data_IF_113203172662
#
_entry.id   IF_113203172662
#
_cell.length_a   1.000
_cell.length_b   1.000
_cell.length_c   1.000
_cell.angle_alpha   90.00
_cell.angle_beta   90.00
_cell.angle_gamma   90.00
#
_symmetry.space_group_name_H-M   'P 1'
#
loop_
_entity.id
_entity.type
_entity.pdbx_description
1 polymer ?
#
# COMPACT_ATOMS: atom_id res chain seq x y z
N UNK A 1 -19.39 -24.72 16.57
CA UNK A 1 -18.23 -24.36 16.94
C UNK A 1 -17.48 -22.43 16.88
N UNK A 2 -18.20 -22.01 15.52
CA UNK A 2 -17.83 -20.68 15.52
C UNK A 2 -18.46 -19.94 16.57
N UNK A 3 -19.76 -20.24 16.34
CA UNK A 3 -20.50 -19.01 17.55
C UNK A 3 -20.14 -19.33 19.00
N UNK A 4 -19.65 -20.30 19.08
CA UNK A 4 -18.99 -20.64 20.58
C UNK A 4 -17.74 -20.15 20.71
N UNK A 5 -16.76 -19.86 20.04
CA UNK A 5 -15.54 -19.12 19.85
C UNK A 5 -15.82 -17.53 19.40
N UNK A 6 -16.88 -17.26 18.93
CA UNK A 6 -17.40 -15.61 19.03
C UNK A 6 -17.50 -15.18 20.22
N UNK A 7 -18.65 -16.25 21.23
CA UNK A 7 -18.98 -15.68 22.53
C UNK A 7 -17.60 -15.63 23.46
N UNK A 8 -16.88 -16.95 23.08
CA UNK A 8 -15.85 -16.96 24.13
C UNK A 8 -14.37 -15.55 23.89
N UNK A 9 -14.46 -15.16 22.82
CA UNK A 9 -13.59 -14.35 22.19
C UNK A 9 -13.81 -12.70 22.26
N UNK A 10 -15.57 -12.77 22.77
CA UNK A 10 -15.45 -11.20 22.29
C UNK A 10 -15.48 -10.70 21.33
N UNK A 11 -15.07 -10.60 19.58
CA UNK A 11 -14.07 -10.06 18.91
C UNK A 11 -14.51 -8.39 18.77
N UNK A 12 -13.91 -7.56 18.94
CA UNK A 12 -14.00 -6.46 18.37
C UNK A 12 -14.94 -6.32 17.06
N UNK A 13 -16.16 -5.33 17.33
CA UNK A 13 -17.35 -5.67 16.17
C UNK A 13 -16.83 -4.73 15.02
N UNK A 14 -16.02 -5.23 13.96
CA UNK A 14 -15.81 -4.81 13.45
C UNK A 14 -17.02 -3.41 12.48
N UNK A 15 -16.45 -2.50 12.57
CA UNK A 15 -17.67 -0.93 12.35
C UNK A 15 -17.31 -0.84 10.89
N UNK A 16 -18.90 -1.54 10.63
CA UNK A 16 -19.20 -1.35 9.15
C UNK A 16 -19.10 -0.36 8.19
N UNK A 17 -18.70 -0.75 7.02
CA UNK A 17 -18.16 0.32 6.16
C UNK A 17 -19.01 1.35 5.68
N UNK A 18 -18.47 2.73 5.79
CA UNK A 18 -19.84 3.60 5.11
C UNK A 18 -19.78 3.27 3.43
N UNK A 19 -21.27 4.33 3.33
CA UNK A 19 -21.43 3.85 1.68
C UNK A 19 -20.17 4.40 0.77
N UNK A 20 -19.62 5.04 1.28
CA UNK A 20 -18.58 6.20 0.86
C UNK A 20 -17.45 5.05 0.95
N UNK A 21 -17.14 4.57 1.37
CA UNK A 21 -15.57 3.50 1.42
C UNK A 21 -16.26 2.39 0.93
N UNK A 22 -17.34 1.93 0.89
CA UNK A 22 -17.90 0.80 -0.19
C UNK A 22 -17.66 0.94 -1.69
N UNK A 23 -18.24 2.16 -2.06
CA UNK A 23 -18.35 2.86 -3.34
C UNK A 23 -16.32 3.13 -3.96
N UNK A 24 -15.53 3.77 -2.60
CA UNK A 24 -14.19 3.54 -3.19
C UNK A 24 -13.59 2.26 -3.21
N UNK A 25 -13.63 1.28 -2.38
CA UNK A 25 -13.06 0.15 -2.62
C UNK A 25 -13.77 -1.31 -4.12
N UNK A 26 -14.94 -0.40 -4.46
CA UNK A 26 -15.00 -1.02 -5.61
C UNK A 26 -14.66 -0.42 -7.44
N UNK A 27 -14.12 1.09 -6.93
CA UNK A 27 -13.49 2.04 -8.07
C UNK A 27 -12.05 1.68 -8.10
N UNK A 28 -11.39 1.05 -7.06
CA UNK A 28 -10.46 1.11 -6.57
C UNK A 28 -9.97 -0.71 -7.15
N UNK A 29 -10.86 -1.16 -7.20
CA UNK A 29 -10.98 -2.98 -6.97
C UNK A 29 -10.74 -2.82 -8.90
N UNK A 30 -11.74 -1.91 -9.09
CA UNK A 30 -11.77 -2.17 -11.04
C UNK A 30 -10.61 -1.57 -11.77
N UNK A 31 -9.61 -0.45 -10.87
CA UNK A 31 -9.03 0.40 -11.41
C UNK A 31 -7.78 -0.72 -11.00
N UNK A 32 -7.69 -1.75 -10.22
CA UNK A 32 -6.79 -2.31 -10.10
C UNK A 32 -6.62 -3.87 -11.44
N UNK A 33 -7.97 -3.90 -11.46
CA UNK A 33 -8.49 -4.75 -12.85
C UNK A 33 -7.96 -4.62 -13.99
N UNK A 34 -8.01 -3.28 -14.67
CA UNK A 34 -7.50 -2.46 -15.54
C UNK A 34 -6.24 -2.88 -15.57
N UNK A 35 -5.28 -1.90 -14.57
CA UNK A 35 -4.17 -2.32 -14.48
C UNK A 35 -3.83 -3.46 -14.92
N UNK A 36 -3.71 -4.36 -14.01
CA UNK A 36 -3.72 -5.74 -14.81
C UNK A 36 -3.34 -6.49 -15.48
N UNK A 37 -5.00 -5.91 -16.48
CA UNK A 37 -5.12 -6.29 -17.78
C UNK A 37 -4.22 -4.99 -18.68
N UNK A 38 -3.67 -4.04 -18.44
CA UNK A 38 -2.82 -3.17 -19.35
C UNK A 38 -1.07 -3.89 -19.17
N UNK A 39 -1.03 -4.43 -18.10
CA UNK A 39 0.55 -5.11 -18.04
C UNK A 39 0.45 -6.33 -19.03
N UNK A 40 -0.93 -7.09 -19.16
CA UNK A 40 -0.43 -8.11 -19.48
C UNK A 40 -0.51 -7.84 -21.18
N UNK A 41 -1.22 -7.18 -21.45
CA UNK A 41 -1.13 -6.54 -23.10
C UNK A 41 0.07 -5.82 -23.36
N UNK A 42 0.83 -4.92 -22.50
CA UNK A 42 1.90 -4.62 -22.32
C UNK A 42 3.32 -5.73 -22.79
N UNK A 43 3.17 -6.75 -22.29
CA UNK A 43 3.73 -7.92 -22.22
C UNK A 43 3.63 -8.80 -23.98
N UNK A 44 2.01 -8.85 -23.87
CA UNK A 44 1.80 -9.50 -25.62
C UNK A 44 2.19 -8.30 -26.45
N UNK A 45 2.22 -7.21 -26.50
CA UNK A 45 2.68 -6.25 -27.20
C UNK A 45 4.68 -6.41 -27.53
N UNK A 46 4.93 -6.74 -25.86
CA UNK A 46 6.88 -6.79 -26.41
C UNK A 46 7.15 -8.52 -26.87
N UNK A 47 5.85 -9.21 -26.95
CA UNK A 47 6.24 -10.60 -28.05
C UNK A 47 5.67 -10.60 -28.87
N UNK A 48 4.72 -9.48 -29.68
CA UNK A 48 4.42 -9.77 -31.25
C UNK A 48 5.81 -9.62 -32.19
N UNK A 49 5.65 -10.52 -32.58
CA UNK A 49 6.55 -10.79 -34.08
C UNK A 49 6.27 -9.26 -35.27
N UNK A 50 4.80 -9.59 -35.22
CA UNK A 50 4.11 -8.72 -36.54
C UNK A 50 3.67 -7.37 -35.97
N UNK A 51 4.03 -6.27 -36.80
CA UNK A 51 3.93 -4.81 -36.33
C UNK A 51 2.93 -4.70 -36.59
N UNK A 52 1.91 -5.06 -37.46
CA UNK A 52 0.20 -4.47 -37.32
C UNK A 52 -0.08 -5.39 -36.12
N UNK A 53 -0.03 -6.96 -35.80
CA UNK A 53 -0.40 -7.01 -34.40
C UNK A 53 0.06 -6.18 -33.23
N UNK A 54 1.19 -5.70 -33.26
CA UNK A 54 1.89 -4.28 -31.78
C UNK A 54 0.86 -3.74 -32.40
N UNK A 55 0.32 -2.72 -33.34
CA UNK A 55 -0.16 -1.71 -33.26
C UNK A 55 -1.89 -1.74 -32.93
N UNK A 56 -2.57 -3.05 -32.88
CA UNK A 56 -3.51 -3.79 -32.47
C UNK A 56 -3.79 -3.29 -30.99
N UNK A 57 -2.85 -4.13 -30.41
CA UNK A 57 -2.79 -4.02 -29.02
C UNK A 57 -1.96 -2.82 -27.89
N UNK A 58 -1.41 -1.52 -28.99
CA UNK A 58 -1.03 -0.51 -28.87
C UNK A 58 -2.74 -0.15 -28.59
N UNK A 59 -3.44 0.23 -29.42
CA UNK A 59 -4.74 0.77 -29.54
C UNK A 59 -5.47 -0.03 -28.28
N UNK A 60 -5.38 -1.24 -27.77
CA UNK A 60 -6.21 -1.23 -26.99
C UNK A 60 -5.90 -1.33 -25.54
N UNK A 61 -4.43 -0.81 -25.37
CA UNK A 61 -3.48 -0.13 -24.56
C UNK A 61 -3.94 1.23 -24.09
N UNK A 62 -3.91 2.07 -24.76
CA UNK A 62 -4.50 3.40 -24.97
C UNK A 62 -6.19 3.24 -24.46
N UNK A 63 -6.74 2.53 -24.86
CA UNK A 63 -8.42 2.31 -24.32
C UNK A 63 -8.10 2.19 -22.75
N UNK A 64 -7.09 1.20 -22.65
CA UNK A 64 -7.13 0.74 -21.00
C UNK A 64 -6.55 2.22 -20.13
N UNK A 65 -5.91 2.89 -20.76
CA UNK A 65 -5.48 3.90 -19.94
C UNK A 65 -6.19 5.23 -19.79
N UNK A 66 -7.13 5.39 -20.36
CA UNK A 66 -7.94 5.89 -20.62
C UNK A 66 -9.26 5.65 -19.74
N UNK A 67 -9.71 4.81 -19.53
CA UNK A 67 -10.45 3.74 -18.74
C UNK A 67 -9.88 4.04 -17.17
N UNK A 68 -8.51 3.48 -16.91
CA UNK A 68 -7.70 4.19 -15.67
C UNK A 68 -7.77 5.53 -14.86
N UNK A 69 -7.83 6.46 -16.40
CA UNK A 69 -7.76 8.00 -15.71
C UNK A 69 -8.95 7.99 -15.50
N UNK A 70 -10.00 7.67 -15.49
CA UNK A 70 -11.88 8.09 -15.64
C UNK A 70 -11.59 7.75 -14.57
N UNK A 71 -11.49 6.33 -13.90
CA UNK A 71 -11.25 5.87 -12.28
C UNK A 71 -10.34 6.18 -11.84
N UNK A 72 -9.72 6.40 -12.05
CA UNK A 72 -8.66 7.48 -10.90
C UNK A 72 -9.15 9.11 -10.68
N UNK A 73 -10.09 9.77 -11.83
CA UNK A 73 -10.79 10.87 -11.77
C UNK A 73 -11.89 10.90 -10.31
N UNK A 74 -12.72 9.70 -10.88
CA UNK A 74 -13.62 9.60 -10.05
C UNK A 74 -13.59 9.05 -8.41
N UNK A 75 -12.17 8.54 -8.32
CA UNK A 75 -11.73 8.12 -6.94
C UNK A 75 -11.56 9.61 -6.12
N UNK A 76 -10.62 10.41 -6.94
CA UNK A 76 -9.88 11.77 -6.64
C UNK A 76 -11.57 12.57 -5.76
N UNK A 77 -12.50 12.11 -7.21
CA UNK A 77 -13.94 12.88 -6.79
C UNK A 77 -14.27 12.65 -5.18
N UNK A 78 -14.55 11.15 -5.43
CA UNK A 78 -15.32 10.93 -4.12
C UNK A 78 -14.52 10.96 -2.22
N UNK A 79 -13.19 10.92 -2.91
CA UNK A 79 -12.60 11.15 -1.40
C UNK A 79 -12.56 12.79 -1.53
N UNK A 80 -12.84 13.32 -2.08
CA UNK A 80 -12.94 15.29 -2.09
C UNK A 80 -14.17 15.42 -1.48
N UNK A 81 -15.35 14.84 -1.81
CA UNK A 81 -16.84 15.07 -1.69
C UNK A 81 -17.23 14.37 0.03
N UNK A 82 -16.19 13.14 0.61
CA UNK A 82 -16.27 12.71 1.74
C UNK A 82 -14.60 13.33 2.71
N UNK A 83 -15.45 14.32 3.65
CA UNK A 83 -14.77 15.32 4.55
C UNK A 83 -13.47 14.02 5.32
N UNK A 84 -13.91 12.98 5.85
CA UNK A 84 -13.21 12.33 6.75
C UNK A 84 -11.73 11.48 6.05
N UNK A 85 -12.14 11.21 4.56
CA UNK A 85 -11.34 10.45 3.76
C UNK A 85 -10.12 11.73 2.70
N UNK A 86 -10.72 12.87 2.81
CA UNK A 86 -9.92 14.22 2.36
C UNK A 86 -9.13 13.99 3.51
N UNK A 87 -9.22 14.20 4.73
CA UNK A 87 -8.49 14.82 5.96
C UNK A 87 -7.46 13.80 5.58
N UNK A 88 -7.94 12.53 5.62
CA UNK A 88 -7.36 11.04 5.46
C UNK A 88 -6.40 11.25 4.50
N UNK A 89 -6.21 11.48 3.78
CA UNK A 89 -5.63 11.45 2.18
C UNK A 89 -4.63 12.51 2.27
N UNK A 90 -4.90 13.34 2.62
CA UNK A 90 -4.02 14.55 3.15
C UNK A 90 -2.93 14.29 4.02
N UNK A 91 -3.20 13.97 4.69
CA UNK A 91 -2.74 13.25 6.26
C UNK A 91 -1.67 12.46 5.85
N UNK A 92 -1.97 11.69 4.97
CA UNK A 92 -1.11 10.54 4.28
C UNK A 92 -0.20 10.54 2.73
N UNK A 93 -0.60 12.26 1.99
CA UNK A 93 -0.19 12.48 1.05
C UNK A 93 1.11 13.52 1.74
N UNK A 94 0.98 13.86 3.00
CA UNK A 94 2.23 14.87 3.39
C UNK A 94 3.23 13.97 3.50
N UNK A 95 3.12 12.46 3.93
CA UNK A 95 4.73 11.48 3.64
C UNK A 95 5.30 11.99 2.45
N UNK A 96 6.74 12.07 2.27
CA UNK A 96 7.44 12.15 1.35
C UNK A 96 7.01 10.72 0.90
N UNK A 97 7.06 10.35 -0.41
CA UNK A 97 7.21 9.20 -1.11
C UNK A 97 5.61 8.24 -1.10
N UNK A 98 4.68 9.09 -0.49
CA UNK A 98 3.07 8.44 -0.67
C UNK A 98 2.76 9.79 -1.48
N UNK A 99 2.68 8.36 -2.42
CA UNK A 99 1.61 9.36 -4.27
C UNK A 99 0.35 8.95 -3.70
N UNK A 100 -1.33 9.37 -4.48
CA UNK A 100 -2.03 9.08 -4.77
C UNK A 100 -2.50 7.69 -5.20
N UNK A 101 -1.61 6.94 -5.68
CA UNK A 101 -2.20 5.54 -5.55
C UNK A 101 -1.76 4.92 -4.21
N UNK A 102 -0.81 5.13 -3.57
CA UNK A 102 -0.29 4.39 -2.67
C UNK A 102 -1.29 4.67 -1.02
N UNK A 103 -1.66 6.16 -1.16
CA UNK A 103 -2.96 6.73 -0.94
C UNK A 103 -4.11 6.41 -0.70
N UNK A 104 -4.61 5.72 -2.03
CA UNK A 104 -6.25 5.30 -2.25
C UNK A 104 -5.72 3.37 -1.79
N UNK A 105 -4.74 2.85 -2.04
CA UNK A 105 -4.55 1.30 -1.52
C UNK A 105 -5.08 1.46 0.37
N UNK A 106 -4.08 2.72 1.03
CA UNK A 106 -4.22 3.15 1.97
C UNK A 106 -5.64 3.10 2.61
N UNK A 107 -6.20 3.75 1.95
CA UNK A 107 -7.51 4.55 2.25
C UNK A 107 -8.59 3.35 2.31
N UNK A 108 -8.53 2.19 1.06
CA UNK A 108 -9.36 1.36 0.97
C UNK A 108 -9.35 -0.06 1.20
N UNK A 109 -7.77 -0.23 1.44
CA UNK A 109 -7.33 -1.52 2.07
C UNK A 109 -6.88 -1.82 3.54
N UNK A 110 -7.00 -0.71 3.90
CA UNK A 110 -6.29 -0.66 5.59
C UNK A 110 -7.12 0.72 6.57
N UNK A 111 -8.60 0.20 6.39
CA UNK A 111 -9.49 1.43 7.50
C UNK A 111 -9.03 1.05 8.98
N UNK A 112 -8.11 0.69 9.15
CA UNK A 112 -7.73 0.32 10.59
C UNK A 112 -6.60 0.68 11.36
N UNK A 113 -6.17 1.72 9.94
CA UNK A 113 -5.27 2.50 10.15
C UNK A 113 -5.07 4.18 11.47
N UNK A 114 -4.44 3.96 11.82
CA UNK A 114 -5.19 4.97 13.31
C UNK A 114 -5.48 4.25 14.41
N UNK A 115 -5.80 3.24 13.87
CA UNK A 115 -6.82 2.65 15.33
C UNK A 115 -6.13 1.33 15.83
N UNK A 116 -5.18 0.62 15.31
CA UNK A 116 -4.08 -0.28 15.86
C UNK A 116 -2.71 0.31 16.49
N UNK A 117 -2.34 -0.58 16.93
CA UNK A 117 -1.11 -0.74 17.72
C UNK A 117 0.28 -1.40 16.40
N UNK A 118 1.27 -0.43 16.52
CA UNK A 118 2.37 -0.54 15.13
C UNK A 118 2.56 -1.93 14.97
N UNK A 119 2.35 -2.97 15.90
CA UNK A 119 2.97 -4.22 15.42
C UNK A 119 1.76 -5.18 14.19
N UNK A 120 0.64 -5.21 14.90
CA UNK A 120 -0.72 -5.19 14.76
C UNK A 120 -0.71 -4.91 12.96
N UNK A 121 -0.77 -3.45 13.09
CA UNK A 121 -0.84 -2.79 11.66
C UNK A 121 0.39 -3.44 10.51
N UNK A 122 1.57 -3.73 10.77
CA UNK A 122 2.40 -4.40 10.30
C UNK A 122 2.32 -5.87 9.75
N UNK A 123 1.91 -6.34 10.54
CA UNK A 123 1.02 -7.71 10.55
C UNK A 123 -0.16 -7.79 9.10
N UNK A 124 -0.79 -6.93 9.35
CA UNK A 124 -2.18 -6.63 8.79
C UNK A 124 -1.26 -6.47 6.69
N UNK A 125 -0.23 -5.59 7.00
CA UNK A 125 0.29 -5.10 5.82
C UNK A 125 1.32 -6.08 5.73
N UNK A 126 1.44 -7.33 5.99
CA UNK A 126 2.36 -8.13 5.47
C UNK A 126 4.09 -7.69 5.82
N UNK A 127 4.18 -6.75 6.23
CA UNK A 127 5.57 -6.12 6.80
C UNK A 127 6.05 -7.06 8.53
N UNK A 128 5.24 -7.09 8.81
CA UNK A 128 6.08 -7.95 10.06
C UNK A 128 6.86 -9.76 9.77
N UNK A 129 8.27 -9.62 9.93
CA UNK A 129 8.44 -10.63 10.00
C UNK A 129 8.17 -12.08 10.35
N UNK A 130 7.97 -13.01 10.19
CA UNK A 130 7.53 -14.20 10.95
C UNK A 130 9.35 -15.23 10.75
N UNK A 131 9.24 -15.95 11.76
CA UNK A 131 10.18 -17.55 11.86
C UNK A 131 9.48 -18.20 10.65
N UNK A 132 10.34 -19.14 10.23
CA UNK A 132 10.43 -19.86 8.86
C UNK A 132 10.90 -21.39 10.22
N UNK A 133 10.56 -21.73 11.03
CA UNK A 133 11.28 -22.92 11.87
C UNK A 133 10.38 -23.87 12.06
N UNK A 134 11.36 -25.17 12.02
CA UNK A 134 10.62 -26.57 11.65
C UNK A 134 11.06 -27.50 12.50
N UNK A 135 10.75 -27.75 13.41
CA UNK A 135 11.83 -28.89 14.21
C UNK A 135 13.52 -27.96 14.87
N UNK A 136 14.09 -28.95 14.44
CA UNK A 136 15.57 -28.46 14.64
C UNK A 136 15.88 -27.07 13.53
N UNK A 137 15.38 -27.10 12.74
CA UNK A 137 15.41 -26.25 11.69
C UNK A 137 15.18 -24.62 12.31
N UNK A 138 16.12 -23.50 11.96
CA UNK A 138 16.02 -22.30 12.25
C UNK A 138 16.11 -21.35 10.91
N UNK A 139 14.66 -21.68 9.95
CA UNK A 139 14.88 -20.74 9.42
C UNK A 139 15.27 -19.22 9.10
N UNK A 140 15.39 -18.63 8.00
CA UNK A 140 15.61 -17.31 7.47
C UNK A 140 14.46 -16.32 8.09
N UNK A 141 13.88 -15.53 8.85
CA UNK A 141 12.98 -14.81 8.62
C UNK A 141 12.71 -14.16 7.49
N UNK A 142 11.02 -14.13 7.29
CA UNK A 142 10.81 -13.59 5.81
C UNK A 142 9.28 -12.73 6.08
N UNK A 143 9.17 -12.28 5.52
CA UNK A 143 7.74 -11.32 5.47
C UNK A 143 6.69 -11.84 4.40
N UNK A 144 5.75 -12.15 5.09
CA UNK A 144 4.44 -12.20 4.24
C UNK A 144 3.28 -12.91 4.57
N UNK A 145 2.29 -13.08 4.17
CA UNK A 145 0.79 -12.75 4.17
C UNK A 145 0.20 -11.90 4.35
N UNK A 146 -0.54 -11.40 5.30
CA UNK A 146 -1.38 -9.84 5.21
C UNK A 146 -1.59 -9.25 3.78
N UNK A 147 -2.17 -8.42 4.00
CA UNK A 147 -2.74 -7.49 2.65
C UNK A 147 -1.85 -7.25 1.18
N UNK A 148 -1.47 -8.18 0.56
CA UNK A 148 -0.41 -7.96 -0.81
C UNK A 148 -0.56 -6.49 -1.00
N UNK A 149 -1.34 -5.67 -1.61
CA UNK A 149 -1.82 -4.48 -2.08
C UNK A 149 -1.36 -3.55 -1.29
N UNK A 150 -1.26 -3.83 -0.07
CA UNK A 150 -1.02 -2.49 0.62
C UNK A 150 0.79 -2.73 0.84
N UNK A 151 1.25 -3.77 0.73
CA UNK A 151 2.83 -4.14 0.92
C UNK A 151 3.09 -3.88 -0.14
N UNK A 152 2.44 -4.14 -1.17
CA UNK A 152 3.34 -3.88 -3.04
C UNK A 152 3.22 -1.92 -2.88
N UNK A 153 1.95 -1.43 -2.15
CA UNK A 153 2.11 0.06 -2.21
C UNK A 153 3.42 0.66 -1.68
N UNK A 154 3.06 0.19 -0.19
CA UNK A 154 4.15 0.99 0.58
C UNK A 154 5.94 0.58 0.25
N UNK A 155 6.01 -0.65 -0.61
CA UNK A 155 7.50 -0.85 -0.85
C UNK A 155 7.74 0.15 -2.18
N UNK A 156 6.28 0.12 -3.01
CA UNK A 156 6.89 1.73 -4.33
C UNK A 156 6.74 3.02 -3.47
N UNK A 157 6.44 3.44 -1.95
CA UNK A 157 6.44 4.74 -1.46
C UNK A 157 7.39 4.18 -1.10
N UNK A 158 8.29 3.25 -0.14
CA UNK A 158 9.52 3.78 0.71
C UNK A 158 10.60 3.90 -0.88
N UNK A 159 10.26 3.21 -1.97
CA UNK A 159 11.48 3.91 -3.11
C UNK A 159 11.19 5.02 -3.28
N UNK A 160 10.09 5.83 -3.40
CA UNK A 160 10.36 7.13 -3.46
C UNK A 160 11.27 8.23 -2.39
N UNK A 161 10.51 7.77 -0.96
CA UNK A 161 10.65 8.28 0.05
C UNK A 161 12.62 8.41 0.42
N UNK A 162 13.08 7.06 -0.18
CA UNK A 162 14.51 6.99 0.19
C UNK A 162 15.26 8.42 -0.88
N UNK A 163 14.71 8.48 -2.31
CA UNK A 163 14.66 9.80 -3.23
C UNK A 163 14.22 11.09 -2.71
N UNK A 164 13.66 11.25 -1.66
CA UNK A 164 12.67 12.83 -1.29
C UNK A 164 13.31 12.91 -0.25
N UNK A 165 13.53 12.49 0.76
CA UNK A 165 13.40 12.93 2.06
C UNK A 165 14.68 12.06 2.85
N UNK A 166 15.67 13.16 3.19
CA UNK A 166 16.98 12.46 3.61
C UNK A 166 16.77 11.54 4.81
N UNK A 167 15.74 11.46 5.44
CA UNK A 167 15.56 10.90 7.37
C UNK A 167 15.82 9.06 6.64
N UNK A 168 15.05 9.33 5.53
CA UNK A 168 14.18 7.43 4.75
C UNK A 168 15.47 7.30 3.76
N UNK A 169 16.24 8.12 3.20
CA UNK A 169 17.52 7.78 2.90
C UNK A 169 18.39 7.24 4.30
N UNK A 170 19.00 8.45 4.49
CA UNK A 170 19.89 7.81 6.03
C UNK A 170 19.37 6.36 6.65
N UNK A 171 18.06 6.42 6.91
CA UNK A 171 17.58 4.49 7.77
C UNK A 171 18.16 3.70 6.76
N UNK A 172 17.30 4.16 5.43
CA UNK A 172 18.29 3.03 4.55
C UNK A 172 19.50 2.66 4.07
N UNK A 173 20.49 3.67 4.30
CA UNK A 173 21.59 3.73 4.16
C UNK A 173 22.73 3.09 5.28
N UNK A 174 21.87 3.39 6.34
CA UNK A 174 21.84 2.54 7.39
C UNK A 174 22.42 1.64 7.34
N UNK A 175 21.02 1.04 6.99
CA UNK A 175 21.47 -0.38 7.14
C UNK A 175 22.12 -1.49 5.92
N UNK A 176 21.89 -0.83 5.13
CA UNK A 176 22.77 -1.29 3.75
C UNK A 176 24.34 -1.30 4.37
N UNK A 177 24.45 -0.19 5.22
CA UNK A 177 26.00 -0.55 5.92
C UNK A 177 26.28 -1.12 6.89
N UNK A 178 25.53 -1.55 7.35
CA UNK A 178 25.02 -2.60 8.22
C UNK A 178 25.38 -4.52 8.03
N UNK A 179 25.24 -4.31 5.77
CA UNK A 179 25.09 -5.60 5.49
C UNK A 179 23.71 -6.43 4.43
N UNK A 180 22.79 -5.21 5.34
CA UNK A 180 21.19 -5.73 4.91
C UNK A 180 21.36 -5.73 3.23
N UNK A 181 21.24 -6.77 2.59
CA UNK A 181 20.26 -6.71 0.95
C UNK A 181 19.40 -5.46 1.00
N UNK A 182 19.59 -4.40 -0.14
CA UNK A 182 18.71 -3.84 -0.54
C UNK A 182 17.26 -3.74 -0.39
N UNK A 183 16.65 -5.06 -0.69
CA UNK A 183 15.37 -5.03 -0.68
C UNK A 183 14.91 -5.31 0.94
N UNK A 184 16.14 -6.23 1.37
CA UNK A 184 15.64 -5.94 3.14
C UNK A 184 15.08 -4.60 3.74
N UNK A 185 16.46 -3.78 3.41
CA UNK A 185 16.20 -2.31 3.58
C UNK A 185 15.24 -1.36 3.22
N UNK A 186 14.54 -1.88 2.12
CA UNK A 186 13.06 -1.04 1.79
C UNK A 186 12.00 -1.57 2.48
N UNK A 187 11.84 -2.75 2.53
CA UNK A 187 11.05 -3.59 3.77
C UNK A 187 11.28 -2.99 4.34
N UNK A 188 12.30 -2.60 5.37
CA UNK A 188 11.91 -1.95 6.66
C UNK A 188 11.90 -0.35 6.97
N UNK A 189 12.11 0.34 5.47
CA UNK A 189 11.56 1.87 5.12
C UNK A 189 10.28 1.58 5.19
N UNK A 190 9.43 0.64 4.01
CA UNK A 190 7.78 0.57 4.16
C UNK A 190 7.30 0.47 5.29
N UNK A 191 8.19 -1.00 6.16
CA UNK A 191 7.33 -0.72 7.82
C UNK A 191 7.56 0.20 8.17
N UNK A 192 8.43 1.50 8.31
CA UNK A 192 8.71 2.64 9.01
C UNK A 192 7.92 3.46 8.07
N UNK A 193 7.43 3.36 7.26
CA UNK A 193 6.45 4.55 6.70
C UNK A 193 5.04 4.23 7.16
N UNK A 194 4.69 3.04 7.31
CA UNK A 194 3.04 2.58 7.94
C UNK A 194 3.52 2.90 9.29
N UNK A 195 3.99 2.89 10.03
CA UNK A 195 4.32 3.06 11.06
C UNK A 195 4.29 4.66 11.67
N UNK A 196 4.36 5.41 10.59
CA UNK A 196 4.33 6.86 10.34
C UNK A 196 2.88 6.93 10.48
N UNK A 197 2.31 6.60 9.45
CA UNK A 197 0.88 6.71 9.09
C UNK A 197 0.06 6.43 10.30
N UNK A 198 -0.16 5.14 10.63
CA UNK A 198 -0.41 5.05 11.57
C UNK A 198 -0.78 5.66 12.77
N UNK A 199 0.27 6.38 12.87
CA UNK A 199 0.51 7.60 14.28
C UNK A 199 -0.06 8.63 13.52
N UNK A 200 0.12 9.08 12.49
CA UNK A 200 -0.27 10.33 12.22
C UNK A 200 -1.89 10.51 12.38
N UNK A 201 -2.50 9.17 11.53
CA UNK A 201 -4.20 9.35 11.43
C UNK A 201 -4.44 9.34 12.88
N UNK A 202 -4.06 8.63 13.69
CA UNK A 202 -4.42 8.26 15.36
C UNK A 202 -4.35 9.70 15.44
N UNK A 203 -2.80 10.39 15.68
CA UNK A 203 -2.59 11.45 16.49
C UNK A 203 -3.32 13.04 15.41
N UNK A 204 -3.94 12.87 14.01
CA UNK A 204 -4.71 13.91 13.40
C UNK A 204 -3.54 14.56 13.44
N UNK A 205 -2.37 14.63 13.11
CA UNK A 205 -1.00 15.27 13.15
C UNK A 205 -0.42 15.47 11.41
N UNK A 206 -0.04 16.33 10.62
CA UNK A 206 0.41 16.84 9.20
C UNK A 206 2.04 15.61 9.78
N UNK A 207 2.51 15.21 8.94
CA UNK A 207 4.11 14.87 9.03
C UNK A 207 4.61 15.86 8.95
N UNK A 208 5.73 16.35 10.04
CA UNK A 208 6.64 16.84 10.25
C UNK A 208 7.99 16.16 10.11
N UNK A 209 9.01 16.98 9.33
CA UNK A 209 10.26 16.84 8.97
C UNK A 209 11.06 17.30 10.48
N UNK A 210 11.59 16.38 10.87
CA UNK A 210 12.33 17.00 12.18
C UNK A 210 13.28 17.25 12.09
N UNK A 211 13.62 18.77 12.64
CA UNK A 211 15.45 19.76 12.32
C UNK A 211 16.45 18.60 11.81
N UNK A 212 17.05 18.36 11.28
CA UNK A 212 18.24 17.50 10.75
C UNK A 212 18.66 18.04 12.33
N UNK A 213 19.21 17.76 13.53
CA UNK A 213 20.52 17.42 14.45
C UNK A 213 21.58 16.89 13.91
#
# INVERSE_FOLDING_TARGET
MLAAFARAMKPATEQAATPARNALAKLAKRRDQLVAMRAQEKNRRSEAEDRAMAERIARLIEVLNYEIAEIETEINALVKAEPELADDAQLMRSVPGVGPVACMQLLTQMPELGRLGPKEVAALAGLAPFNVDSGAYRGKRKIGGGRKRVRDALYMAALNAIRRADRFKAFYDRLRQAGKPAKLALIAVARKLLTILNAMLRDRKIYKVAPST
#
